data_IF_527916811725
#
_entry.id   IF_527916811725
#
_cell.length_a   1.000
_cell.length_b   1.000
_cell.length_c   1.000
_cell.angle_alpha   90.00
_cell.angle_beta   90.00
_cell.angle_gamma   90.00
#
_symmetry.space_group_name_H-M   'P 1'
#
loop_
_entity.id
_entity.type
_entity.pdbx_description
1 polymer ?
#
# COMPACT_ATOMS: atom_id res chain seq x y z
N UNK A 1 -42.46 -22.06 -9.53
CA UNK A 1 -42.29 -21.09 -8.31
C UNK A 1 -40.92 -20.49 -7.87
N UNK A 2 -40.57 -19.10 -8.26
CA UNK A 2 -39.49 -18.71 -8.60
C UNK A 2 -39.10 -18.37 -6.90
N UNK A 3 -38.54 -18.84 -6.26
CA UNK A 3 -37.90 -18.27 -4.85
C UNK A 3 -36.64 -17.56 -5.20
N UNK A 4 -36.48 -16.35 -5.42
CA UNK A 4 -35.99 -15.46 -5.27
C UNK A 4 -35.50 -14.79 -4.10
N UNK A 5 -34.52 -15.87 -3.41
CA UNK A 5 -33.62 -15.58 -2.66
C UNK A 5 -32.83 -14.28 -2.53
N UNK A 6 -33.18 -13.40 -2.10
CA UNK A 6 -32.95 -11.95 -1.49
C UNK A 6 -32.41 -12.04 0.01
N UNK A 7 -31.55 -13.28 -0.15
CA UNK A 7 -30.89 -13.09 1.55
C UNK A 7 -30.18 -11.90 1.76
N UNK A 8 -30.80 -10.94 2.55
CA UNK A 8 -30.62 -10.07 3.20
C UNK A 8 -29.36 -10.40 4.04
N UNK A 9 -28.46 -10.84 3.77
CA UNK A 9 -27.13 -10.91 4.64
C UNK A 9 -26.73 -9.56 4.65
N UNK A 10 -26.72 -8.74 5.93
CA UNK A 10 -25.24 -7.43 5.90
C UNK A 10 -24.22 -8.14 5.78
N UNK A 11 -23.60 -8.04 4.40
CA UNK A 11 -22.26 -8.57 4.12
C UNK A 11 -21.31 -7.74 5.04
N UNK A 12 -20.83 -8.67 5.86
CA UNK A 12 -19.88 -7.85 7.11
C UNK A 12 -19.00 -7.21 6.24
N UNK A 13 -17.72 -6.56 6.99
CA UNK A 13 -16.63 -5.78 6.42
C UNK A 13 -15.78 -7.25 6.13
N UNK A 14 -15.75 -8.15 6.98
CA UNK A 14 -14.72 -9.42 6.58
C UNK A 14 -15.30 -10.30 5.42
N UNK A 15 -16.98 -10.56 5.09
CA UNK A 15 -16.98 -11.23 4.01
C UNK A 15 -16.64 -10.48 2.94
N UNK A 16 -16.11 -8.79 2.74
CA UNK A 16 -16.03 -8.27 1.32
C UNK A 16 -14.54 -8.75 1.40
N UNK A 17 -13.54 -8.41 2.54
CA UNK A 17 -12.11 -8.73 2.64
C UNK A 17 -11.93 -10.06 1.92
N UNK A 18 -13.00 -11.00 2.62
CA UNK A 18 -12.91 -12.90 2.14
C UNK A 18 -13.05 -12.99 0.97
N UNK A 19 -13.93 -12.22 -0.11
CA UNK A 19 -14.06 -11.71 -1.39
C UNK A 19 -13.31 -11.20 -2.34
N UNK A 20 -12.58 -10.15 -1.50
CA UNK A 20 -11.28 -10.04 -2.41
C UNK A 20 -10.44 -11.26 -2.35
N UNK A 21 -10.06 -11.51 -1.15
CA UNK A 21 -9.15 -12.42 -1.09
C UNK A 21 -9.36 -13.69 -2.14
N UNK A 22 -10.50 -13.84 -2.55
CA UNK A 22 -10.98 -14.96 -3.91
C UNK A 22 -9.98 -14.43 -4.81
N UNK A 23 -10.15 -13.26 -5.08
CA UNK A 23 -10.25 -12.54 -6.27
C UNK A 23 -8.97 -11.92 -6.59
N UNK A 24 -8.28 -12.03 -5.66
CA UNK A 24 -6.93 -11.68 -5.44
C UNK A 24 -6.10 -13.38 -5.95
N UNK A 25 -6.43 -14.06 -5.24
CA UNK A 25 -5.83 -15.29 -5.54
C UNK A 25 -5.83 -15.99 -6.67
N UNK A 26 -7.07 -15.79 -7.42
CA UNK A 26 -7.54 -15.82 -8.74
C UNK A 26 -6.82 -15.60 -10.00
N UNK A 27 -6.92 -13.98 -9.88
CA UNK A 27 -6.52 -12.90 -10.85
C UNK A 27 -5.32 -12.39 -10.57
N UNK A 28 -4.15 -12.17 -9.46
CA UNK A 28 -2.79 -11.94 -9.17
C UNK A 28 -2.37 -12.73 -8.13
N UNK A 29 -2.68 -14.29 -8.06
CA UNK A 29 -2.08 -14.67 -7.14
C UNK A 29 -0.32 -14.58 -7.02
N UNK A 30 0.21 -14.72 -9.12
CA UNK A 30 1.65 -14.58 -8.86
C UNK A 30 2.42 -13.20 -8.35
N UNK A 31 1.24 -12.10 -8.24
CA UNK A 31 2.22 -11.05 -7.80
C UNK A 31 2.52 -10.87 -5.76
N UNK A 32 1.22 -12.05 -5.80
CA UNK A 32 1.78 -12.52 -4.11
C UNK A 32 2.83 -12.63 -3.62
N UNK A 33 3.20 -13.96 -4.79
CA UNK A 33 3.91 -14.77 -4.32
C UNK A 33 5.37 -14.16 -4.81
N UNK A 34 5.03 -13.10 -5.74
CA UNK A 34 6.18 -12.38 -5.94
C UNK A 34 6.83 -11.56 -4.81
N UNK A 35 5.61 -10.83 -4.30
CA UNK A 35 6.17 -10.07 -3.14
C UNK A 35 6.47 -10.61 -1.67
N UNK A 36 5.53 -11.79 -1.34
CA UNK A 36 5.84 -12.41 -0.64
C UNK A 36 7.71 -13.35 -0.71
N UNK A 37 8.04 -13.28 -1.99
CA UNK A 37 9.59 -13.92 -2.40
C UNK A 37 10.38 -12.93 -1.80
N UNK A 38 10.15 -11.60 -2.19
CA UNK A 38 11.02 -10.28 -1.75
C UNK A 38 10.83 -9.92 -0.83
N UNK A 39 9.71 -10.08 0.28
CA UNK A 39 10.11 -9.74 1.50
C UNK A 39 10.73 -11.12 2.06
N UNK A 40 10.95 -12.24 1.95
CA UNK A 40 11.47 -13.37 2.46
C UNK A 40 13.32 -12.81 2.07
N UNK A 41 13.10 -12.56 1.19
CA UNK A 41 14.49 -11.65 0.90
C UNK A 41 15.18 -10.82 1.51
N UNK A 42 14.39 -10.16 2.22
CA UNK A 42 14.95 -8.92 3.16
C UNK A 42 15.10 -9.54 4.70
N UNK A 43 16.53 -8.60 5.00
CA UNK A 43 16.47 -8.58 6.80
C UNK A 43 15.55 -7.94 7.39
N UNK A 44 15.37 -8.41 8.81
CA UNK A 44 14.11 -7.87 9.45
C UNK A 44 13.55 -6.86 9.55
N UNK A 45 14.96 -5.68 9.70
CA UNK A 45 15.02 -4.46 9.77
C UNK A 45 14.49 -3.76 8.45
N UNK A 46 14.54 -4.37 7.30
CA UNK A 46 14.12 -3.84 6.02
C UNK A 46 12.53 -4.15 5.75
N UNK A 47 11.83 -5.10 6.39
CA UNK A 47 11.11 -6.11 6.11
C UNK A 47 9.73 -5.09 5.92
N UNK A 48 9.99 -3.65 7.41
CA UNK A 48 8.91 -2.60 7.50
C UNK A 48 9.04 -1.93 6.57
N UNK A 49 9.86 -1.19 6.15
CA UNK A 49 10.24 -0.18 4.66
C UNK A 49 9.66 -0.74 3.38
N UNK A 50 9.90 -2.34 2.95
CA UNK A 50 9.67 -3.00 1.95
C UNK A 50 7.86 -3.24 2.18
N UNK A 51 7.51 -3.56 3.43
CA UNK A 51 5.85 -3.44 3.27
C UNK A 51 5.29 -2.55 2.93
N UNK A 52 5.74 -0.99 3.32
CA UNK A 52 5.13 0.56 2.76
C UNK A 52 5.41 0.34 1.34
N UNK A 53 6.03 -0.11 0.82
CA UNK A 53 6.63 0.46 -0.42
C UNK A 53 5.27 -0.57 -1.36
N UNK A 54 5.16 -1.61 -0.85
CA UNK A 54 4.34 -2.56 -1.60
C UNK A 54 3.03 -1.81 -1.30
N UNK A 55 2.62 -1.71 -0.01
CA UNK A 55 1.56 -0.96 0.06
C UNK A 55 1.04 0.32 -0.74
N UNK A 56 2.43 1.43 -0.70
CA UNK A 56 1.96 2.67 -1.91
C UNK A 56 1.84 1.84 -3.13
N UNK A 57 2.64 1.09 -3.67
CA UNK A 57 2.37 0.74 -5.00
C UNK A 57 1.15 0.32 -5.23
N UNK A 58 -0.15 -0.30 -4.16
CA UNK A 58 -1.55 -0.50 -4.20
C UNK A 58 -2.27 0.40 -4.21
N UNK A 59 -1.97 1.46 -3.26
CA UNK A 59 -2.91 2.73 -3.41
C UNK A 59 -3.07 3.58 -4.44
N UNK A 60 -1.99 3.90 -5.03
CA UNK A 60 -2.20 4.40 -7.02
C UNK A 60 -3.05 3.78 -7.96
N UNK A 61 -3.92 2.09 -7.15
CA UNK A 61 -4.63 1.57 -8.00
C UNK A 61 -6.07 0.30 -7.56
N UNK A 62 -6.01 0.71 -6.02
CA UNK A 62 -7.49 -0.32 -5.48
C UNK A 62 -7.86 0.53 -3.95
N UNK A 63 -8.85 -0.01 -3.87
CA UNK A 63 -9.68 0.11 -2.29
C UNK A 63 -8.48 0.07 -1.24
N UNK A 64 -8.88 0.56 0.33
CA UNK A 64 -8.35 -0.10 1.44
C UNK A 64 -8.19 -1.47 1.62
N UNK A 65 -9.98 -1.95 1.06
CA UNK A 65 -10.27 -3.42 1.14
C UNK A 65 -9.22 -4.33 0.42
N UNK A 66 -8.90 -4.01 -0.38
CA UNK A 66 -7.85 -4.93 -1.38
C UNK A 66 -6.56 -4.59 -0.95
N UNK A 67 -5.88 -3.98 -0.07
CA UNK A 67 -4.88 -3.26 0.24
C UNK A 67 -4.78 -4.44 1.38
N UNK A 68 -5.97 -4.58 2.14
CA UNK A 68 -5.71 -5.49 3.76
C UNK A 68 -5.75 -7.02 3.02
N UNK A 69 -6.99 -7.23 1.47
CA UNK A 69 -7.16 -8.63 1.57
C UNK A 69 -5.73 -8.92 0.76
N UNK A 70 -4.83 -8.04 -0.12
CA UNK A 70 -3.71 -8.35 -0.30
C UNK A 70 -2.97 -8.85 0.79
N UNK A 71 -2.32 -7.93 1.58
CA UNK A 71 -1.41 -8.57 2.57
C UNK A 71 -1.25 -9.87 3.66
N UNK A 72 -2.98 -9.91 3.67
CA UNK A 72 -3.73 -11.38 4.28
C UNK A 72 -3.28 -12.48 3.25
N UNK A 73 -3.20 -12.54 2.08
CA UNK A 73 -2.69 -13.29 1.27
C UNK A 73 -1.33 -13.45 1.04
N UNK A 74 -0.49 -12.49 1.51
CA UNK A 74 0.89 -12.33 1.34
C UNK A 74 1.03 -13.10 2.46
N UNK A 75 0.67 -12.74 3.96
CA UNK A 75 0.76 -13.88 5.09
C UNK A 75 -0.01 -15.38 4.95
N UNK A 76 -0.84 -15.56 4.33
CA UNK A 76 -1.21 -17.05 4.20
C UNK A 76 -0.34 -17.63 3.43
N UNK A 77 0.22 -16.81 2.19
CA UNK A 77 1.26 -17.54 1.53
C UNK A 77 2.48 -17.65 2.38
N UNK A 78 3.09 -16.69 2.96
CA UNK A 78 4.58 -16.73 3.86
C UNK A 78 4.20 -18.44 5.00
N UNK A 79 2.82 -18.30 5.22
CA UNK A 79 2.36 -18.86 6.49
C UNK A 79 2.71 -20.74 5.45
N UNK A 80 2.25 -20.60 4.42
CA UNK A 80 2.35 -21.95 3.78
C UNK A 80 3.59 -22.42 3.50
N UNK A 81 4.48 -21.58 3.44
CA UNK A 81 6.04 -21.52 2.65
C UNK A 81 6.99 -22.06 4.36
N UNK A 82 6.51 -22.02 5.79
CA UNK A 82 6.82 -22.07 6.75
C UNK A 82 7.61 -20.71 7.09
N UNK A 83 7.35 -19.84 6.47
CA UNK A 83 7.96 -17.94 6.93
C UNK A 83 7.34 -17.65 8.09
N UNK A 84 6.99 -18.52 8.95
CA UNK A 84 6.32 -17.81 10.19
C UNK A 84 6.90 -16.32 10.92
N UNK A 85 7.62 -16.20 11.01
CA UNK A 85 8.39 -14.89 10.83
C UNK A 85 8.09 -13.27 10.03
N UNK A 86 8.03 -13.77 8.95
CA UNK A 86 7.58 -13.15 8.01
C UNK A 86 6.35 -12.72 7.99
N UNK A 87 5.80 -13.92 8.14
CA UNK A 87 4.14 -13.77 8.31
C UNK A 87 4.06 -12.98 9.08
N UNK A 88 3.91 -13.45 10.68
CA UNK A 88 4.06 -12.50 11.96
C UNK A 88 4.26 -11.25 11.35
N UNK A 89 5.78 -10.79 10.93
CA UNK A 89 5.61 -9.31 10.49
C UNK A 89 4.40 -8.55 9.87
N UNK A 90 4.02 -9.60 9.13
CA UNK A 90 3.16 -8.81 8.12
C UNK A 90 1.91 -8.55 8.85
N UNK A 91 1.34 -9.34 9.20
CA UNK A 91 0.42 -9.11 10.45
C UNK A 91 0.33 -8.27 11.50
N UNK A 92 1.75 -7.97 12.16
CA UNK A 92 1.79 -6.59 12.91
C UNK A 92 1.86 -5.73 12.19
N UNK A 93 2.01 -5.34 10.65
CA UNK A 93 2.03 -4.45 10.14
C UNK A 93 0.71 -3.93 9.50
N UNK A 94 -0.16 -5.19 8.88
CA UNK A 94 -1.68 -5.08 8.98
C UNK A 94 -2.31 -4.58 10.34
N UNK A 95 -2.33 -4.87 11.56
CA UNK A 95 -2.98 -4.08 12.82
C UNK A 95 -1.72 -2.84 12.95
N UNK A 96 -1.19 -2.36 12.63
CA UNK A 96 -0.36 -1.00 12.82
C UNK A 96 -1.64 -0.01 12.21
N UNK A 97 -1.65 0.88 12.96
CA UNK A 97 -2.07 2.43 12.48
C UNK A 97 -0.96 2.81 11.35
N UNK A 98 0.02 2.72 11.28
CA UNK A 98 0.88 2.93 9.78
C UNK A 98 0.47 2.31 8.75
N UNK A 99 -0.06 1.42 8.62
CA UNK A 99 -0.72 0.84 7.71
C UNK A 99 -1.79 1.48 7.04
N UNK A 100 -3.52 1.70 7.95
CA UNK A 100 -4.21 2.29 7.96
C UNK A 100 -4.48 4.19 7.27
N UNK A 101 -3.48 4.36 7.70
CA UNK A 101 -2.93 5.86 8.00
C UNK A 101 -2.49 6.19 5.97
N UNK A 102 -2.03 5.25 5.21
CA UNK A 102 -2.11 4.89 4.16
C UNK A 102 -2.99 5.15 3.21
N UNK A 103 -4.17 4.47 3.43
CA UNK A 103 -5.62 4.53 3.07
C UNK A 103 -6.41 5.96 2.80
N UNK A 104 -5.98 6.95 3.94
CA UNK A 104 -6.93 7.94 4.33
C UNK A 104 -6.10 8.82 3.61
N UNK A 105 -6.89 9.21 2.68
CA UNK A 105 -6.65 10.43 1.96
C UNK A 105 -6.66 11.48 2.21
N UNK A 106 -5.25 12.59 1.80
CA UNK A 106 -5.00 13.33 3.17
C UNK A 106 -3.43 12.75 4.39
N UNK A 107 -3.83 11.82 4.40
CA UNK A 107 -2.67 10.98 5.07
C UNK A 107 -1.14 11.72 4.53
N UNK A 108 -0.49 11.65 3.38
CA UNK A 108 0.22 12.57 2.78
C UNK A 108 1.06 13.07 4.35
N UNK A 109 1.88 12.72 4.76
CA UNK A 109 2.93 14.19 4.84
C UNK A 109 3.64 14.83 4.29
N UNK A 110 3.09 16.31 3.99
CA UNK A 110 3.53 17.52 3.54
C UNK A 110 4.87 16.77 3.45
N UNK A 111 5.63 16.30 2.27
CA UNK A 111 6.54 16.67 1.69
C UNK A 111 6.65 17.99 1.16
N UNK A 112 7.34 19.22 1.63
CA UNK A 112 7.75 20.46 1.28
C UNK A 112 7.45 20.53 -0.46
N UNK A 113 6.59 21.69 -0.28
CA UNK A 113 6.23 22.47 -1.52
C UNK A 113 8.14 23.18 -2.47
N UNK A 114 8.76 22.87 -3.45
CA UNK A 114 9.48 22.85 -3.56
C UNK A 114 9.23 24.16 -4.31
N UNK A 115 10.04 25.40 -3.89
CA UNK A 115 9.52 26.79 -4.19
C UNK A 115 10.78 26.65 -5.30
N UNK A 116 9.98 26.41 -6.63
CA UNK A 116 9.23 27.34 -8.16
C UNK A 116 9.80 28.84 -7.81
N UNK A 117 10.52 29.08 -7.69
CA UNK A 117 11.56 30.36 -8.11
C UNK A 117 12.05 30.51 -9.19
N UNK A 118 10.34 31.14 -10.25
CA UNK A 118 10.64 31.90 -11.41
C UNK A 118 11.34 33.13 -11.11
N UNK A 119 12.77 33.00 -11.84
CA UNK A 119 13.82 33.74 -11.91
C UNK A 119 13.58 34.25 -13.75
N UNK A 120 12.10 34.98 -14.06
CA UNK A 120 12.12 35.82 -15.38
C UNK A 120 11.65 36.81 -14.86
N UNK A 121 12.62 38.03 -14.63
CA UNK A 121 13.01 39.33 -14.94
C UNK A 121 14.58 39.91 -15.39
N UNK A 122 14.70 40.28 -15.67
CA UNK A 122 14.56 41.52 -16.58
C UNK A 122 15.36 42.45 -16.03
N UNK A 123 16.80 42.92 -16.69
CA UNK A 123 17.77 43.57 -16.69
C UNK A 123 16.92 45.07 -16.43
N UNK A 124 17.76 46.20 -15.98
CA UNK A 124 18.76 47.25 -16.91
C UNK A 124 19.86 47.49 -16.16
N UNK A 125 20.57 48.21 -17.03
CA UNK A 125 21.75 49.03 -16.14
C UNK A 125 21.80 49.68 -15.00
N UNK A 126 23.01 50.36 -14.28
CA UNK A 126 23.37 51.18 -14.36
C UNK A 126 24.91 51.53 -14.00
N UNK A 127 25.65 52.42 -14.54
CA UNK A 127 27.04 52.73 -14.30
C UNK A 127 27.42 53.06 -12.46
N UNK A 128 28.66 52.75 -12.58
CA UNK A 128 29.94 53.79 -11.87
C UNK A 128 31.18 53.33 -11.55
N UNK A 129 32.55 53.46 -11.84
CA UNK A 129 33.46 53.89 -11.06
C UNK A 129 34.38 52.77 -9.92
N UNK A 130 35.03 52.94 -9.74
CA UNK A 130 36.85 53.12 -10.13
C UNK A 130 37.76 51.95 -9.76
N UNK A 131 38.68 51.50 -10.25
CA UNK A 131 39.76 52.09 -10.22
C UNK A 131 41.19 51.96 -11.26
#
# INVERSE_FOLDING_TARGET
>A
MTQSRNDGRNATPRDAIDEQKVQIRRSCGYIVAREASDLMSKSPLNRGPAMKKIAERLIDSRSVLFGIAFFECVEDWLFDHGQNTSAEAVRRYLNSPKFLTLFVPGGATTSSPAPRTSARHASPNTMMLFD
#
